data_IF_849842905697
#
_entry.id   IF_849842905697
#
_cell.length_a   1.000
_cell.length_b   1.000
_cell.length_c   1.000
_cell.angle_alpha   90.00
_cell.angle_beta   90.00
_cell.angle_gamma   90.00
#
_symmetry.space_group_name_H-M   'P 1'
#
loop_
_entity.id
_entity.type
_entity.pdbx_description
1 polymer ?
#
# COMPACT_ATOMS: atom_id res chain seq x y z
N UNK A 1 5.44 0.16 26.36
CA UNK A 1 6.59 0.38 26.06
C UNK A 1 7.11 1.61 24.30
N UNK A 2 7.49 2.74 24.49
CA UNK A 2 7.22 3.94 23.48
C UNK A 2 8.09 2.99 22.19
N UNK A 3 7.65 2.70 21.46
CA UNK A 3 8.36 2.80 19.97
C UNK A 3 9.09 3.88 19.55
N UNK A 4 10.31 3.54 19.93
CA UNK A 4 11.62 5.18 19.64
C UNK A 4 11.38 4.45 18.32
N UNK A 5 11.89 5.39 17.44
CA UNK A 5 11.39 5.29 16.07
C UNK A 5 12.68 5.40 15.76
N UNK A 6 13.37 3.95 15.10
CA UNK A 6 14.57 3.82 14.29
C UNK A 6 15.52 4.80 13.34
N UNK A 7 14.87 5.79 13.17
CA UNK A 7 15.65 7.03 12.95
C UNK A 7 16.27 7.81 13.78
N UNK A 8 17.73 8.01 13.09
CA UNK A 8 18.74 8.67 13.89
C UNK A 8 18.33 10.06 13.28
N UNK A 9 18.57 11.15 13.86
CA UNK A 9 18.48 12.45 13.20
C UNK A 9 19.58 13.24 12.96
N UNK A 10 19.74 14.22 12.36
CA UNK A 10 21.05 15.13 12.32
C UNK A 10 20.63 16.08 13.79
N UNK A 11 22.07 16.47 13.94
CA UNK A 11 22.01 17.81 15.01
C UNK A 11 21.99 18.58 14.26
N UNK A 12 22.23 19.13 13.18
CA UNK A 12 21.89 20.55 12.21
C UNK A 12 21.74 20.30 10.90
N UNK A 13 20.67 20.26 10.93
CA UNK A 13 19.47 19.77 9.32
C UNK A 13 19.71 21.26 8.67
N UNK A 14 20.51 21.22 7.11
CA UNK A 14 19.82 22.30 6.24
C UNK A 14 18.25 22.50 5.94
N UNK A 15 18.14 23.69 5.77
CA UNK A 15 16.88 23.97 5.35
C UNK A 15 16.46 23.35 4.01
N UNK A 16 15.05 23.01 3.96
CA UNK A 16 14.37 21.87 2.78
C UNK A 16 15.21 19.99 2.72
N UNK A 17 15.84 20.15 3.12
CA UNK A 17 16.50 18.73 3.49
C UNK A 17 15.84 18.18 4.90
N UNK A 18 15.43 16.56 4.32
CA UNK A 18 15.15 15.60 5.56
C UNK A 18 16.10 15.27 7.09
N UNK A 19 15.63 15.35 7.86
CA UNK A 19 16.22 15.44 8.70
C UNK A 19 17.09 14.22 9.58
N UNK A 20 16.29 13.20 8.77
CA UNK A 20 17.44 11.82 9.13
C UNK A 20 18.63 11.68 8.62
N UNK A 21 19.40 11.20 9.34
CA UNK A 21 21.11 10.91 9.40
C UNK A 21 21.25 10.17 7.94
N UNK A 22 21.72 10.28 7.28
CA UNK A 22 22.20 9.71 5.99
C UNK A 22 21.26 10.21 4.71
N UNK A 23 20.15 10.68 5.61
CA UNK A 23 19.32 10.66 4.04
C UNK A 23 19.94 12.01 3.23
N UNK A 24 19.15 11.85 1.84
CA UNK A 24 19.65 12.82 0.84
C UNK A 24 18.85 13.44 0.42
N UNK A 25 17.39 13.12 0.91
CA UNK A 25 15.95 13.72 0.09
C UNK A 25 16.11 15.06 0.72
N UNK A 26 14.90 15.61 -0.56
CA UNK A 26 14.51 16.81 0.02
C UNK A 26 13.39 16.68 1.31
N UNK A 27 12.85 17.69 1.99
CA UNK A 27 11.65 17.44 2.44
C UNK A 27 10.16 17.82 2.05
N UNK A 28 9.54 17.08 1.84
CA UNK A 28 8.26 17.06 1.24
C UNK A 28 7.77 18.66 1.24
N UNK A 29 7.64 19.15 -0.23
CA UNK A 29 7.19 20.76 -0.13
C UNK A 29 5.79 20.80 -0.33
N UNK A 30 5.07 20.80 0.34
CA UNK A 30 3.70 21.41 0.43
C UNK A 30 2.69 21.81 1.21
N UNK A 31 1.78 23.22 0.90
CA UNK A 31 0.92 23.71 1.39
C UNK A 31 1.21 24.11 3.37
N UNK A 32 1.01 24.97 3.47
CA UNK A 32 0.99 25.80 4.75
C UNK A 32 1.49 24.85 6.49
N UNK A 33 2.92 25.55 6.37
CA UNK A 33 3.40 24.84 7.95
C UNK A 33 2.86 25.86 8.39
N UNK A 34 1.92 25.00 9.62
CA UNK A 34 1.64 25.89 10.80
C UNK A 34 2.69 26.11 11.88
N UNK A 35 3.69 25.69 11.77
CA UNK A 35 4.91 25.30 12.53
C UNK A 35 6.27 25.44 11.99
N UNK A 36 6.77 26.25 11.69
CA UNK A 36 7.95 26.47 11.02
C UNK A 36 9.92 25.89 11.76
N UNK A 37 8.85 25.31 12.87
CA UNK A 37 10.09 24.43 13.51
C UNK A 37 10.12 23.31 13.55
N UNK A 38 9.34 22.64 12.87
CA UNK A 38 9.37 21.02 12.74
C UNK A 38 9.80 20.87 11.24
N UNK A 39 10.95 20.38 11.88
CA UNK A 39 11.60 19.50 10.36
C UNK A 39 10.83 18.41 9.69
N UNK A 40 10.14 18.75 8.67
CA UNK A 40 9.52 18.18 7.64
C UNK A 40 10.50 16.33 7.26
N UNK A 41 10.20 15.40 7.15
CA UNK A 41 10.34 14.17 6.82
C UNK A 41 10.17 14.48 5.05
N UNK A 42 11.40 13.44 4.28
CA UNK A 42 11.31 13.04 2.64
C UNK A 42 9.51 12.32 2.76
N UNK A 43 9.28 12.43 1.54
CA UNK A 43 8.03 11.59 1.92
C UNK A 43 8.32 9.78 2.03
N UNK A 44 9.90 9.27 1.89
CA UNK A 44 10.08 7.94 2.29
C UNK A 44 9.63 7.50 3.78
N UNK A 45 10.76 8.41 4.49
CA UNK A 45 10.44 8.46 6.32
C UNK A 45 8.88 8.44 6.71
N UNK A 46 8.30 9.84 5.90
CA UNK A 46 7.08 10.00 6.33
C UNK A 46 6.26 8.33 6.29
N UNK A 47 6.04 7.96 4.94
CA UNK A 47 5.81 6.59 4.89
C UNK A 47 5.72 5.79 6.28
N UNK A 48 6.81 5.81 6.45
CA UNK A 48 7.98 5.03 7.23
C UNK A 48 7.48 4.93 8.89
N UNK A 49 7.62 6.38 9.09
CA UNK A 49 6.71 6.77 10.82
C UNK A 49 5.37 6.29 10.71
N UNK A 50 4.17 6.64 9.54
CA UNK A 50 3.32 6.34 9.63
C UNK A 50 2.98 5.10 9.56
N UNK A 51 3.75 4.30 8.85
CA UNK A 51 3.23 2.48 9.20
C UNK A 51 4.35 1.89 10.82
N UNK A 52 5.38 2.82 11.11
CA UNK A 52 5.65 2.29 12.76
C UNK A 52 4.34 2.65 13.73
N UNK A 53 3.71 4.39 13.53
CA UNK A 53 2.79 4.48 14.00
C UNK A 53 1.18 3.56 14.21
N UNK A 54 0.97 3.38 13.24
CA UNK A 54 -0.27 2.78 12.80
C UNK A 54 -0.33 2.17 11.51
N UNK A 55 -0.03 0.71 11.92
CA UNK A 55 0.27 -0.39 10.76
C UNK A 55 -0.98 -0.72 9.88
N UNK A 56 -2.16 -0.68 10.34
CA UNK A 56 -3.06 -1.08 9.98
C UNK A 56 -3.84 0.13 9.13
N UNK A 57 -4.00 1.71 10.26
CA UNK A 57 -4.08 3.04 9.07
C UNK A 57 -3.11 2.81 7.94
N UNK A 58 -1.78 2.71 7.99
CA UNK A 58 -1.04 2.97 6.78
C UNK A 58 -1.16 2.15 5.56
N UNK A 59 -1.32 0.59 6.04
CA UNK A 59 -1.71 -0.06 5.25
C UNK A 59 -3.51 0.01 4.45
N UNK A 60 -4.28 0.62 4.71
CA UNK A 60 -5.57 0.84 4.37
C UNK A 60 -5.61 2.38 3.32
N UNK A 61 -4.59 3.34 3.68
CA UNK A 61 -4.43 4.31 2.96
C UNK A 61 -3.76 4.33 2.02
N UNK A 62 -2.96 3.53 2.07
CA UNK A 62 -1.76 3.06 0.84
C UNK A 62 -3.16 1.72 -0.09
N UNK A 63 -3.79 1.12 0.81
CA UNK A 63 -4.64 0.24 -0.34
C UNK A 63 -5.75 0.75 -1.39
N UNK A 64 -6.46 1.48 -0.42
CA UNK A 64 -7.51 3.16 -1.10
C UNK A 64 -6.70 3.76 -1.96
N UNK A 65 -5.65 4.15 -1.94
CA UNK A 65 -4.94 5.01 -2.84
C UNK A 65 -4.25 4.42 -4.60
N UNK A 66 -4.22 2.87 -3.85
CA UNK A 66 -3.99 1.75 -5.05
C UNK A 66 -4.94 1.23 -5.50
N UNK A 67 -6.32 1.53 -5.06
CA UNK A 67 -7.67 1.38 -5.90
C UNK A 67 -8.42 2.26 -6.49
N UNK A 68 -8.00 3.34 -6.06
CA UNK A 68 -8.29 4.93 -6.92
C UNK A 68 -7.51 4.94 -7.96
N UNK A 69 -6.45 4.85 -7.90
CA UNK A 69 -5.74 4.94 -9.08
C UNK A 69 -5.81 3.90 -10.26
N UNK A 70 -6.46 2.60 -9.75
CA UNK A 70 -6.76 1.60 -10.49
C UNK A 70 -8.21 1.80 -11.20
N UNK A 71 -9.21 2.69 -10.63
CA UNK A 71 -10.64 2.85 -11.17
C UNK A 71 -11.42 1.58 -10.35
N UNK A 72 -10.94 1.40 -9.20
CA UNK A 72 -11.43 0.24 -8.15
C UNK A 72 -12.14 0.95 -7.42
N UNK A 73 -13.44 0.46 -7.17
CA UNK A 73 -14.44 1.14 -6.36
C UNK A 73 -13.61 0.51 -4.66
N UNK A 74 -13.99 1.75 -3.44
CA UNK A 74 -13.50 1.19 -2.53
C UNK A 74 -14.62 2.03 -1.15
N UNK A 75 -15.54 1.59 -0.95
CA UNK A 75 -16.09 1.56 0.58
C UNK A 75 -16.24 0.88 1.70
N UNK A 76 -15.21 0.60 1.90
CA UNK A 76 -14.86 0.26 3.29
C UNK A 76 -14.26 1.21 4.03
N UNK A 77 -14.83 1.42 5.43
CA UNK A 77 -14.55 2.28 6.48
C UNK A 77 -13.38 1.11 7.18
N UNK A 78 -12.45 2.23 7.91
CA UNK A 78 -11.41 1.86 8.46
C UNK A 78 -11.64 0.56 9.25
N UNK A 79 -12.59 0.61 10.53
CA UNK A 79 -13.12 -0.39 11.13
C UNK A 79 -12.94 -1.59 10.29
N UNK A 80 -13.84 -1.83 9.25
CA UNK A 80 -14.29 -2.85 8.55
C UNK A 80 -12.93 -3.62 8.40
N UNK A 81 -12.30 -2.71 7.31
CA UNK A 81 -11.07 -3.49 6.98
C UNK A 81 -10.14 -3.91 8.10
N UNK A 82 -9.87 -3.17 9.73
CA UNK A 82 -9.37 -3.85 10.31
C UNK A 82 -9.72 -4.84 10.80
N UNK A 83 -11.23 -4.85 10.71
CA UNK A 83 -11.61 -6.58 11.15
C UNK A 83 -11.42 -7.50 10.00
N UNK A 84 -10.92 -7.32 8.79
CA UNK A 84 -10.28 -8.05 8.04
C UNK A 84 -9.15 -8.92 8.09
N UNK A 85 -8.20 -7.64 8.03
CA UNK A 85 -7.01 -7.46 8.69
C UNK A 85 -6.21 -8.19 10.19
N UNK A 86 -7.35 -7.97 10.64
CA UNK A 86 -7.17 -9.28 12.31
C UNK A 86 -7.28 -10.50 11.76
N UNK A 87 -8.07 -10.63 10.98
CA UNK A 87 -8.23 -12.40 10.38
C UNK A 87 -7.20 -12.60 10.43
N UNK A 88 -6.57 -13.96 10.40
CA UNK A 88 -5.74 -14.69 9.76
C UNK A 88 -3.79 -13.97 9.87
N UNK A 89 -4.00 -13.44 10.89
CA UNK A 89 -2.38 -12.48 11.08
C UNK A 89 -1.66 -12.21 10.17
N UNK A 90 -2.81 -11.54 9.50
CA UNK A 90 -2.57 -10.84 8.05
C UNK A 90 -1.34 -9.87 8.20
N UNK A 91 -1.21 -8.75 9.25
CA UNK A 91 -0.69 -8.25 9.20
C UNK A 91 1.06 -8.49 9.45
N UNK A 92 1.41 -9.75 10.36
CA UNK A 92 2.29 -10.04 10.39
C UNK A 92 3.38 -11.09 9.27
N UNK A 93 2.32 -11.65 8.26
CA UNK A 93 2.81 -12.17 7.58
C UNK A 93 2.71 -11.62 6.31
N UNK A 94 2.19 -10.20 5.99
CA UNK A 94 1.98 -10.02 4.34
C UNK A 94 3.63 -9.46 3.84
N UNK A 95 3.60 -9.53 2.78
CA UNK A 95 4.95 -9.18 2.02
C UNK A 95 4.87 -9.46 0.55
N UNK A 96 5.81 -10.03 -0.46
CA UNK A 96 5.73 -9.91 -1.52
C UNK A 96 6.55 -11.62 -1.89
N UNK A 97 6.74 -12.35 -0.58
CA UNK A 97 7.44 -13.77 -0.84
C UNK A 97 5.71 -14.38 -1.23
N UNK A 98 5.90 -15.83 -1.88
CA UNK A 98 5.10 -16.93 -2.54
C UNK A 98 4.19 -17.00 -1.47
N UNK A 99 4.59 -17.25 0.02
CA UNK A 99 3.57 -18.17 1.20
C UNK A 99 3.00 -16.54 1.76
N UNK A 100 3.91 -14.88 1.70
CA UNK A 100 3.04 -14.04 2.46
C UNK A 100 1.65 -13.36 2.15
N UNK A 101 0.76 -12.95 2.71
CA UNK A 101 -0.31 -13.04 2.55
C UNK A 101 -0.94 -11.30 1.95
N UNK A 102 -1.97 -11.49 1.13
CA UNK A 102 -2.35 -10.93 0.12
C UNK A 102 -3.90 -10.76 0.04
N UNK A 103 -4.88 -9.09 0.56
CA UNK A 103 -6.07 -9.11 0.90
C UNK A 103 -6.48 -9.24 -1.04
N UNK A 104 -7.10 -9.61 -1.27
CA UNK A 104 -7.83 -10.11 -2.46
C UNK A 104 -9.26 -9.84 -2.59
N UNK A 105 -9.91 -9.60 -3.96
CA UNK A 105 -11.49 -9.49 -3.89
C UNK A 105 -11.96 -10.90 -4.46
N UNK A 106 -12.43 -11.27 -3.93
CA UNK A 106 -13.38 -12.63 -4.41
C UNK A 106 -13.62 -12.41 -5.69
N UNK A 107 -14.64 -11.36 -5.84
CA UNK A 107 -15.49 -10.98 -6.99
C UNK A 107 -14.60 -9.60 -7.80
N UNK A 108 -13.97 -9.66 -8.64
CA UNK A 108 -12.92 -8.93 -9.51
C UNK A 108 -13.65 -7.78 -9.72
N UNK A 109 -15.26 -7.95 -10.53
CA UNK A 109 -15.74 -6.93 -11.16
C UNK A 109 -16.31 -6.01 -10.29
N UNK A 110 -16.27 -6.18 -8.78
CA UNK A 110 -17.29 -5.52 -7.72
C UNK A 110 -15.39 -4.60 -7.15
N UNK A 111 -15.58 -3.82 -6.07
CA UNK A 111 -14.72 -3.08 -5.11
C UNK A 111 -14.34 -3.69 -4.18
N UNK A 112 -13.60 -2.76 -3.24
CA UNK A 112 -13.32 -3.36 -1.99
C UNK A 112 -14.54 -2.62 -1.26
N UNK A 113 -15.63 -3.73 -0.95
CA UNK A 113 -16.44 -3.93 -0.18
C UNK A 113 -16.87 -4.95 0.99
N UNK A 114 -17.19 -4.67 1.80
CA UNK A 114 -17.56 -5.74 3.01
C UNK A 114 -18.19 -7.01 2.04
N UNK A 115 -17.62 -8.11 2.62
CA UNK A 115 -18.35 -9.75 2.00
C UNK A 115 -17.43 -9.78 1.01
N UNK A 116 -16.57 -9.06 0.36
CA UNK A 116 -16.17 -8.99 -1.23
C UNK A 116 -14.47 -9.41 -0.93
N UNK A 117 -13.89 -9.38 0.33
CA UNK A 117 -12.64 -9.59 0.26
C UNK A 117 -12.11 -10.79 0.79
N UNK A 118 -11.12 -11.07 0.61
CA UNK A 118 -10.36 -12.41 1.32
C UNK A 118 -8.85 -12.13 1.36
N UNK A 119 -8.54 -13.42 2.77
CA UNK A 119 -7.06 -13.16 2.88
C UNK A 119 -6.35 -14.65 1.90
N UNK A 120 -5.55 -14.16 0.99
CA UNK A 120 -5.09 -15.62 0.11
C UNK A 120 -3.60 -15.33 -0.22
N UNK A 121 -2.67 -16.05 -0.41
CA UNK A 121 -0.97 -15.93 -0.52
C UNK A 121 -0.99 -15.32 -1.71
N UNK A 122 0.64 -15.12 -1.85
CA UNK A 122 1.21 -14.17 -3.10
C UNK A 122 1.43 -14.89 -3.63
N UNK A 123 1.25 -16.16 -4.11
CA UNK A 123 1.36 -17.38 -5.16
C UNK A 123 -0.18 -17.35 -5.55
N UNK A 124 -1.17 -17.38 -4.60
CA UNK A 124 -2.83 -17.45 -5.08
C UNK A 124 -2.88 -16.53 -6.21
N UNK A 125 -2.47 -15.18 -5.43
CA UNK A 125 -2.63 -14.32 -5.81
C UNK A 125 -2.24 -13.80 -7.40
N UNK A 126 -0.99 -14.48 -7.76
CA UNK A 126 -0.48 -14.52 -9.03
C UNK A 126 -1.10 -15.40 -9.55
N UNK A 127 -1.27 -16.79 -9.25
CA UNK A 127 -2.25 -17.65 -9.74
C UNK A 127 -3.15 -16.92 -10.63
N UNK A 128 -4.22 -16.32 -9.78
CA UNK A 128 -5.86 -15.68 -10.42
C UNK A 128 -5.48 -14.78 -11.32
N UNK A 129 -4.71 -13.61 -11.24
CA UNK A 129 -4.41 -12.78 -11.99
C UNK A 129 -3.75 -13.04 -13.13
N UNK A 130 -2.81 -14.77 -13.47
CA UNK A 130 -2.87 -15.08 -14.95
C UNK A 130 -3.67 -16.06 -15.49
N UNK A 131 -4.59 -16.58 -14.60
CA UNK A 131 -5.61 -16.64 -15.36
C UNK A 131 -6.81 -15.77 -15.54
N UNK A 132 -6.84 -15.09 -15.12
CA UNK A 132 -7.95 -13.61 -16.03
C UNK A 132 -7.27 -13.24 -16.83
N UNK A 133 -6.32 -12.90 -16.91
CA UNK A 133 -5.31 -12.57 -18.28
C UNK A 133 -5.60 -13.41 -19.14
N UNK A 134 -5.33 -14.80 -19.36
CA UNK A 134 -5.46 -15.81 -20.25
C UNK A 134 -6.81 -15.96 -20.91
N UNK A 135 -7.98 -15.52 -19.96
CA UNK A 135 -9.65 -15.18 -20.20
C UNK A 135 -9.38 -14.32 -21.17
N UNK A 136 -9.14 -13.18 -20.41
CA UNK A 136 -9.18 -12.21 -21.71
C UNK A 136 -8.54 -11.83 -23.20
N UNK A 137 -7.30 -12.91 -23.13
CA UNK A 137 -6.53 -13.24 -24.71
C UNK A 137 -7.99 -13.99 -25.21
N UNK A 138 -8.29 -13.00 -26.07
CA UNK A 138 -9.43 -13.66 -27.17
C UNK A 138 -8.10 -14.09 -28.38
N UNK A 139 -8.37 -15.29 -28.79
CA UNK A 139 -7.28 -16.13 -29.78
C UNK A 139 -8.39 -15.68 -31.26
N UNK A 140 -7.59 -14.75 -31.49
CA UNK A 140 -7.92 -14.07 -33.17
C UNK A 140 -7.68 -15.58 -34.01
N UNK A 141 -8.25 -16.17 -34.61
CA UNK A 141 -7.76 -16.98 -35.52
C UNK A 141 -6.98 -16.60 -36.65
N UNK A 142 -5.74 -17.18 -37.14
CA UNK A 142 -5.03 -16.93 -38.05
C UNK A 142 -5.87 -16.15 -39.28
N UNK A 143 -6.54 -17.18 -39.64
CA UNK A 143 -7.48 -17.03 -40.80
C UNK A 143 -7.84 -15.13 -40.82
N UNK A 144 -8.01 -14.29 -40.15
CA UNK A 144 -8.36 -12.74 -39.94
C UNK A 144 -6.81 -12.00 -39.55
N UNK A 145 -5.78 -12.36 -40.04
CA UNK A 145 -4.67 -11.30 -39.95
C UNK A 145 -4.94 -10.64 -41.37
N UNK A 146 -4.99 -9.40 -41.08
CA UNK A 146 -5.09 -8.60 -42.03
C UNK A 146 -3.74 -8.38 -43.17
N UNK A 147 -2.44 -8.94 -42.49
CA UNK A 147 -1.41 -8.73 -43.56
C UNK A 147 -0.84 -9.75 -44.03
#
# INVERSE_FOLDING_TARGET
>A
MEGEGHFEFRKVVKPGKCPVKFCRNDCRTGTRMKNPSRHRLCSTHAKELSRLRDPIRATFVEKRSNAKRRGVAWTLTLEEYTEVVMQQEYMDNRGCQRHCLHIDRKDATKGYEVGNLRIITCAENVAKGNRERRKGYVHIPEDNCPF
#
